data_IF_663079102303
#
_entry.id   IF_663079102303
#
_cell.length_a   1.000
_cell.length_b   1.000
_cell.length_c   1.000
_cell.angle_alpha   90.00
_cell.angle_beta   90.00
_cell.angle_gamma   90.00
#
_symmetry.space_group_name_H-M   'P 1'
#
loop_
_entity.id
_entity.type
_entity.pdbx_description
1 polymer ?
#
# COMPACT_ATOMS: atom_id res chain seq x y z
N UNK A 1 53.51 14.38 -11.84
CA UNK A 1 53.24 14.01 -10.69
C UNK A 1 51.17 14.38 -10.85
N UNK A 2 51.13 15.58 -12.17
CA UNK A 2 49.58 16.14 -11.74
C UNK A 2 48.82 15.11 -12.22
N UNK A 3 49.08 14.75 -13.55
CA UNK A 3 48.21 13.57 -14.44
C UNK A 3 48.17 12.39 -13.73
N UNK A 4 48.89 11.89 -12.66
CA UNK A 4 48.73 10.61 -12.09
C UNK A 4 47.41 10.79 -11.06
N UNK A 5 47.31 11.59 -10.41
CA UNK A 5 46.62 12.16 -9.10
C UNK A 5 45.45 12.31 -10.03
N UNK A 6 45.41 12.70 -11.23
CA UNK A 6 43.91 13.06 -11.67
C UNK A 6 43.25 11.50 -12.11
N UNK A 7 44.11 10.47 -12.38
CA UNK A 7 43.37 9.32 -13.03
C UNK A 7 42.56 8.75 -11.76
N UNK A 8 43.22 8.74 -10.58
CA UNK A 8 42.84 8.58 -8.99
C UNK A 8 42.02 9.09 -8.91
N UNK A 9 41.56 9.81 -9.13
CA UNK A 9 40.25 10.93 -8.77
C UNK A 9 39.31 9.82 -9.46
N UNK A 10 39.24 10.27 -10.95
CA UNK A 10 38.05 9.71 -11.69
C UNK A 10 37.94 7.77 -11.04
N UNK A 11 38.83 7.62 -10.95
CA UNK A 11 38.58 5.86 -10.63
C UNK A 11 37.99 5.95 -9.02
N UNK A 12 38.60 7.05 -8.15
CA UNK A 12 37.20 7.11 -6.82
C UNK A 12 36.20 7.22 -7.44
N UNK A 13 35.95 8.37 -8.20
CA UNK A 13 34.75 8.72 -8.37
C UNK A 13 33.49 7.38 -8.85
N UNK A 14 34.15 6.69 -9.83
CA UNK A 14 33.47 5.72 -10.67
C UNK A 14 32.92 4.76 -9.59
N UNK A 15 34.49 4.51 -8.37
CA UNK A 15 34.47 3.19 -7.87
C UNK A 15 32.82 3.79 -6.56
N UNK A 16 32.98 5.29 -6.04
CA UNK A 16 31.72 5.53 -5.49
C UNK A 16 30.22 5.57 -5.99
N UNK A 17 30.19 6.36 -7.67
CA UNK A 17 29.31 5.82 -8.44
C UNK A 17 28.46 4.66 -8.45
N UNK A 18 29.63 3.39 -8.25
CA UNK A 18 29.23 2.16 -8.23
C UNK A 18 28.60 1.44 -6.80
N UNK A 19 29.55 1.73 -5.86
CA UNK A 19 28.86 1.58 -4.35
C UNK A 19 27.63 2.37 -4.43
N UNK A 20 26.90 3.72 -4.31
CA UNK A 20 26.09 4.58 -4.83
C UNK A 20 24.55 3.77 -5.54
N UNK A 21 25.54 2.91 -6.48
CA UNK A 21 24.55 2.01 -7.39
C UNK A 21 24.31 1.04 -6.60
N UNK A 22 24.60 0.12 -5.75
CA UNK A 22 24.45 -1.26 -5.09
C UNK A 22 23.44 -0.94 -4.04
N UNK A 23 22.91 0.14 -3.35
CA UNK A 23 22.15 0.37 -2.49
C UNK A 23 20.60 0.23 -1.96
N UNK A 24 19.85 0.16 -3.58
CA UNK A 24 18.11 -0.19 -3.24
C UNK A 24 17.86 -1.79 -3.60
N UNK A 25 18.63 -2.63 -3.55
CA UNK A 25 18.19 -4.09 -3.20
C UNK A 25 18.44 -4.72 -1.84
N UNK A 26 18.43 -4.03 -0.93
CA UNK A 26 18.10 -3.75 0.87
C UNK A 26 16.86 -3.46 1.08
N UNK A 27 16.34 -2.43 0.47
CA UNK A 27 14.64 -1.76 0.92
C UNK A 27 13.82 -2.63 0.76
N UNK A 28 12.91 -2.98 1.30
CA UNK A 28 11.52 -3.80 1.88
C UNK A 28 10.31 -3.20 1.07
N UNK A 29 9.30 -3.94 0.38
CA UNK A 29 8.16 -3.52 0.19
C UNK A 29 7.51 -2.34 1.29
N UNK A 30 7.47 -2.91 1.94
CA UNK A 30 7.13 -2.34 3.41
C UNK A 30 7.21 -0.99 3.56
N UNK A 31 9.10 -0.93 3.65
CA UNK A 31 9.50 0.47 3.73
C UNK A 31 8.99 1.62 2.08
N UNK A 32 8.84 1.27 1.24
CA UNK A 32 8.52 1.54 0.32
C UNK A 32 7.34 2.28 0.25
N UNK A 33 6.31 1.74 0.78
CA UNK A 33 5.05 1.48 1.20
C UNK A 33 4.79 2.88 2.59
N UNK A 34 5.44 2.85 2.78
CA UNK A 34 5.26 3.53 4.39
C UNK A 34 6.15 4.71 4.02
N UNK A 35 6.71 4.85 3.27
CA UNK A 35 7.60 6.06 2.63
C UNK A 35 6.95 6.83 1.53
N UNK A 36 5.93 6.20 0.66
CA UNK A 36 4.87 6.97 0.19
C UNK A 36 3.57 7.88 0.99
N UNK A 37 3.48 7.52 2.00
CA UNK A 37 2.56 7.50 3.13
C UNK A 37 0.73 7.57 2.24
N UNK A 38 0.84 7.80 1.50
CA UNK A 38 -0.83 8.28 0.66
C UNK A 38 -1.00 7.13 -0.27
N UNK A 39 -1.93 6.50 0.20
CA UNK A 39 -2.69 5.42 -0.91
C UNK A 39 -3.74 5.52 -1.21
N UNK A 40 -4.21 5.71 -2.08
CA UNK A 40 -5.62 5.49 -2.57
C UNK A 40 -5.74 4.36 -2.97
N UNK A 41 -7.12 3.57 -3.00
CA UNK A 41 -7.68 2.41 -2.82
C UNK A 41 -9.19 2.05 -3.64
N UNK A 42 -8.80 1.52 -5.31
CA UNK A 42 -9.88 1.71 -6.25
C UNK A 42 -10.50 0.64 -5.42
N UNK A 43 -11.96 1.00 -5.42
CA UNK A 43 -13.21 0.04 -4.50
C UNK A 43 -14.47 0.84 -5.03
N UNK A 44 -15.25 0.36 -5.29
CA UNK A 44 -16.83 1.18 -5.23
C UNK A 44 -17.66 0.97 -3.59
N UNK A 45 -17.25 2.14 -2.96
CA UNK A 45 -16.26 3.30 -3.22
C UNK A 45 -14.93 3.48 -2.66
N UNK A 46 -14.52 4.03 -3.53
CA UNK A 46 -12.67 4.81 -3.41
C UNK A 46 -12.13 5.29 -1.99
N UNK A 47 -11.21 4.92 -1.39
CA UNK A 47 -10.55 4.96 -0.05
C UNK A 47 -9.02 5.47 -0.53
N UNK A 48 -9.04 6.94 0.10
CA UNK A 48 -7.82 7.47 0.41
C UNK A 48 -7.44 7.01 2.01
N UNK A 49 -5.95 6.74 2.21
CA UNK A 49 -5.13 6.77 3.59
C UNK A 49 -4.39 7.24 3.82
N UNK A 50 -4.07 7.52 4.85
CA UNK A 50 -2.48 8.24 4.88
C UNK A 50 -1.56 7.36 6.12
N UNK A 51 -0.81 6.58 5.88
CA UNK A 51 -0.51 5.23 6.84
C UNK A 51 0.35 6.45 8.07
N UNK A 52 1.53 7.26 7.21
CA UNK A 52 2.14 8.40 8.66
C UNK A 52 1.31 8.70 9.43
N UNK A 53 0.42 9.68 8.90
CA UNK A 53 -0.61 10.02 10.04
C UNK A 53 -2.03 9.34 10.73
N UNK A 54 -1.78 8.10 10.27
CA UNK A 54 -3.07 6.96 10.94
C UNK A 54 -4.33 7.58 10.61
N UNK A 55 -4.97 7.81 8.96
CA UNK A 55 -6.46 8.30 8.70
C UNK A 55 -6.62 7.75 7.49
N UNK A 56 -7.87 7.70 7.15
CA UNK A 56 -8.19 7.59 6.06
C UNK A 56 -9.67 8.36 5.88
N UNK A 57 -10.32 8.40 4.31
CA UNK A 57 -11.37 8.63 4.43
C UNK A 57 -11.96 8.07 3.08
N UNK A 58 -13.55 8.05 2.50
CA UNK A 58 -13.97 7.51 1.53
C UNK A 58 -15.48 6.36 2.11
N UNK A 59 -15.86 6.24 1.34
CA UNK A 59 -17.35 5.06 1.74
C UNK A 59 -18.13 5.71 2.83
N UNK A 60 -18.73 6.71 3.01
CA UNK A 60 -19.34 7.32 3.95
C UNK A 60 -18.60 7.37 5.26
N UNK A 61 -17.21 7.12 5.60
CA UNK A 61 -16.61 7.03 6.73
C UNK A 61 -15.12 7.65 6.50
N UNK A 62 -14.93 8.48 7.40
CA UNK A 62 -13.43 8.95 8.18
C UNK A 62 -12.86 8.42 9.30
N UNK A 63 -11.72 8.16 8.95
CA UNK A 63 -10.99 8.04 10.71
C UNK A 63 -10.04 8.54 11.18
N UNK A 64 -9.85 8.36 12.25
CA UNK A 64 -8.63 8.98 12.72
C UNK A 64 -8.27 8.17 13.78
N UNK A 65 -6.72 7.64 13.79
CA UNK A 65 -6.95 6.05 14.84
C UNK A 65 -7.80 5.00 15.05
N UNK A 66 -8.36 5.44 16.97
CA UNK A 66 -9.43 4.50 16.76
C UNK A 66 -11.07 5.53 16.91
N UNK A 67 -10.87 6.68 16.09
CA UNK A 67 -12.17 7.36 16.01
C UNK A 67 -12.68 7.41 14.32
N UNK A 68 -14.08 6.68 14.44
CA UNK A 68 -14.51 6.96 13.30
C UNK A 68 -15.82 8.10 13.10
N UNK A 69 -16.06 8.56 12.05
CA UNK A 69 -17.02 9.76 11.57
C UNK A 69 -17.49 9.75 10.51
N UNK A 70 -18.70 9.43 11.66
CA UNK A 70 -20.01 8.74 10.21
C UNK A 70 -21.14 9.91 10.16
N UNK A 71 -21.93 10.08 9.41
CA UNK A 71 -23.04 10.36 9.47
C UNK A 71 -24.13 10.73 10.69
N UNK A 72 -24.04 9.27 11.13
CA UNK A 72 -24.78 9.07 12.91
C UNK A 72 -24.38 9.73 13.60
N UNK A 73 -23.05 9.96 13.51
CA UNK A 73 -22.08 10.36 14.62
C UNK A 73 -20.33 10.42 14.63
N UNK A 74 -19.79 10.68 16.06
CA UNK A 74 -18.89 10.09 15.48
C UNK A 74 -18.23 9.23 17.36
N UNK A 75 -17.95 8.07 16.69
CA UNK A 75 -17.60 7.41 17.46
C UNK A 75 -16.04 6.63 18.09
N UNK A 76 -15.57 5.79 19.15
CA UNK A 76 -14.54 5.29 19.54
C UNK A 76 -14.52 3.70 18.95
N UNK A 77 -14.09 2.76 18.25
CA UNK A 77 -14.24 1.50 18.22
C UNK A 77 -12.74 1.25 17.11
N UNK A 78 -12.30 0.12 17.97
CA UNK A 78 -10.91 -0.06 18.04
C UNK A 78 -11.09 -1.76 16.57
N UNK A 79 -12.57 -1.83 16.00
CA UNK A 79 -12.28 -2.86 15.24
C UNK A 79 -12.73 -1.86 14.20
N UNK A 80 -13.53 -0.92 14.03
CA UNK A 80 -13.34 -0.05 12.62
C UNK A 80 -11.88 0.85 13.02
N UNK A 81 -11.00 0.93 13.60
CA UNK A 81 -9.93 1.61 13.69
C UNK A 81 -8.99 1.51 12.44
N UNK A 82 -8.05 3.11 12.31
CA UNK A 82 -6.89 2.93 11.70
C UNK A 82 -6.19 1.49 11.09
N UNK A 83 -5.85 0.92 12.02
CA UNK A 83 -4.81 -0.46 11.84
C UNK A 83 -5.82 -1.90 11.38
N UNK A 84 -6.66 -2.00 11.77
CA UNK A 84 -8.10 -2.71 11.40
C UNK A 84 -8.30 -2.73 9.66
N UNK A 85 -8.45 -1.18 9.43
CA UNK A 85 -8.69 -1.30 8.01
C UNK A 85 -7.81 -0.90 6.71
N UNK A 86 -6.50 -0.33 7.40
CA UNK A 86 -5.23 -0.70 7.24
C UNK A 86 -5.30 -2.28 6.47
N UNK A 87 -5.47 -2.89 7.33
CA UNK A 87 -4.91 -4.50 6.88
C UNK A 87 -5.99 -5.06 6.35
N UNK A 88 -7.33 -4.94 6.12
CA UNK A 88 -8.40 -5.06 5.59
C UNK A 88 -8.21 -4.54 4.07
N UNK A 89 -8.66 -3.25 3.96
CA UNK A 89 -8.68 -2.46 2.68
C UNK A 89 -7.52 -2.58 1.82
N UNK A 90 -6.55 -2.10 2.28
CA UNK A 90 -5.34 -2.15 1.83
C UNK A 90 -4.38 -3.40 1.53
N UNK A 91 -5.24 -4.66 2.13
CA UNK A 91 -4.40 -5.98 2.33
C UNK A 91 -3.07 -5.91 2.81
N UNK A 92 -2.91 -4.84 4.08
CA UNK A 92 -1.22 -4.64 4.43
C UNK A 92 -0.55 -5.56 4.42
N UNK A 93 -0.88 -6.71 5.39
CA UNK A 93 0.00 -7.91 5.75
C UNK A 93 0.10 -8.70 4.85
N UNK A 94 0.02 -8.65 3.45
CA UNK A 94 0.25 -9.05 1.77
C UNK A 94 1.42 -8.54 1.70
N UNK A 95 0.50 -7.35 1.03
CA UNK A 95 1.74 -6.18 0.21
C UNK A 95 2.70 -5.58 0.89
N UNK A 96 2.86 -5.55 2.36
CA UNK A 96 4.06 -5.12 3.35
C UNK A 96 4.63 -5.97 4.09
N UNK A 97 4.72 -7.01 3.31
CA UNK A 97 6.11 -8.03 4.29
C UNK A 97 7.51 -7.69 3.63
N UNK A 98 8.35 -8.93 4.12
CA UNK A 98 9.66 -8.55 3.60
C UNK A 98 10.67 -9.14 2.44
N UNK A 99 9.37 -9.11 1.19
CA UNK A 99 9.66 -8.60 -0.14
C UNK A 99 10.65 -7.53 -0.20
N UNK A 100 11.71 -7.91 -1.11
CA UNK A 100 12.74 -6.77 -1.59
C UNK A 100 12.57 -6.51 -2.74
N UNK A 101 12.72 -4.80 -2.70
CA UNK A 101 12.99 -4.41 -4.28
C UNK A 101 13.29 -5.48 -5.32
N UNK A 102 14.57 -5.65 -4.65
CA UNK A 102 15.85 -6.57 -5.50
C UNK A 102 14.49 -7.97 -6.33
N UNK A 103 14.10 -8.61 -5.54
CA UNK A 103 13.38 -9.57 -5.62
C UNK A 103 12.21 -8.90 -6.76
N UNK A 104 11.58 -8.43 -6.17
CA UNK A 104 10.03 -7.22 -7.39
C UNK A 104 10.80 -7.23 -8.81
N UNK A 105 11.90 -6.82 -8.99
CA UNK A 105 12.68 -6.79 -10.13
C UNK A 105 13.21 -7.73 -10.94
N UNK A 106 13.64 -8.73 -10.01
CA UNK A 106 13.88 -9.76 -10.66
C UNK A 106 12.62 -10.59 -11.45
N UNK A 107 11.49 -10.51 -10.85
CA UNK A 107 10.43 -11.13 -11.20
C UNK A 107 9.55 -10.23 -11.68
N UNK A 108 10.00 -9.32 -12.95
CA UNK A 108 9.44 -8.72 -13.54
C UNK A 108 8.02 -8.19 -13.15
N UNK A 109 8.63 -7.07 -12.22
CA UNK A 109 7.34 -6.94 -11.35
C UNK A 109 5.95 -7.26 -10.91
N UNK A 110 6.20 -8.40 -11.28
CA UNK A 110 5.03 -9.54 -10.67
C UNK A 110 4.70 -10.48 -9.71
N UNK A 111 4.56 -10.76 -8.32
CA UNK A 111 4.84 -11.63 -7.15
C UNK A 111 4.10 -12.81 -6.92
N UNK A 112 3.80 -13.44 -7.11
CA UNK A 112 2.19 -14.80 -6.84
C UNK A 112 3.45 -15.35 -5.37
N UNK A 113 2.59 -14.86 -4.25
CA UNK A 113 3.19 -15.04 -3.01
C UNK A 113 1.91 -16.22 -2.48
N UNK A 114 2.38 -17.57 -1.60
CA UNK A 114 1.78 -18.49 -0.68
C UNK A 114 1.57 -18.24 0.74
N UNK A 115 0.35 -17.71 1.35
CA UNK A 115 0.03 -16.70 2.10
C UNK A 115 -0.60 -17.54 3.30
N UNK A 116 -0.78 -18.97 3.26
CA UNK A 116 -1.56 -20.24 3.77
C UNK A 116 -0.69 -20.10 5.37
N UNK A 117 0.59 -19.89 5.61
CA UNK A 117 1.49 -20.20 6.70
C UNK A 117 1.37 -18.73 7.62
N UNK A 118 0.93 -17.67 7.24
CA UNK A 118 1.11 -16.42 7.96
C UNK A 118 -0.05 -16.64 8.79
N UNK A 119 -0.36 -16.43 9.43
CA UNK A 119 -1.58 -16.08 10.72
C UNK A 119 -2.04 -14.63 9.76
N UNK A 120 -1.63 -13.78 10.37
CA UNK A 120 -2.11 -12.41 9.60
C UNK A 120 -2.60 -12.17 8.10
N UNK A 121 -1.84 -12.97 7.29
CA UNK A 121 -2.07 -12.97 5.47
C UNK A 121 -3.45 -13.45 5.84
N UNK A 122 -3.47 -15.29 6.60
CA UNK A 122 -4.61 -15.90 6.43
C UNK A 122 -6.02 -15.83 6.59
N UNK A 123 -5.97 -14.87 7.59
CA UNK A 123 -7.01 -14.74 8.54
C UNK A 123 -7.70 -13.25 7.32
N UNK A 124 -6.60 -12.35 6.61
CA UNK A 124 -7.23 -11.76 5.53
C UNK A 124 -8.09 -12.28 4.40
N UNK A 125 -7.27 -13.25 3.96
CA UNK A 125 -7.98 -14.01 2.67
C UNK A 125 -8.85 -15.09 3.20
N UNK A 126 -8.89 -15.34 4.32
CA UNK A 126 -10.24 -16.06 4.73
C UNK A 126 -11.54 -15.38 4.67
N UNK A 127 -11.33 -13.73 5.10
CA UNK A 127 -12.58 -13.11 5.00
C UNK A 127 -12.73 -12.47 2.99
N UNK A 128 -11.82 -12.47 2.69
CA UNK A 128 -11.89 -12.48 0.89
C UNK A 128 -12.29 -13.90 0.47
N UNK A 129 -12.49 -15.20 1.27
CA UNK A 129 -12.89 -15.99 0.96
C UNK A 129 -14.78 -16.30 0.76
N UNK A 130 -15.49 -15.12 1.40
CA UNK A 130 -16.26 -14.56 1.63
C UNK A 130 -16.85 -14.05 0.40
N UNK A 131 -15.80 -13.36 -0.07
CA UNK A 131 -16.51 -12.37 -1.33
C UNK A 131 -15.94 -12.99 -2.89
N UNK A 132 -16.31 -14.53 -2.95
CA UNK A 132 -16.39 -15.38 -3.90
C UNK A 132 -14.61 -15.52 -4.55
N UNK A 133 -13.80 -15.57 -3.65
CA UNK A 133 -12.31 -16.44 -3.71
C UNK A 133 -12.34 -17.20 -3.38
N UNK A 134 -10.93 -17.96 -3.92
CA UNK A 134 -10.71 -19.31 -3.17
C UNK A 134 -9.06 -19.22 -2.96
N UNK A 135 -8.34 -20.30 -2.37
CA UNK A 135 -7.34 -20.63 -2.18
C UNK A 135 -5.91 -19.41 -1.22
N UNK A 136 -4.90 -19.64 -1.50
CA UNK A 136 -4.22 -18.77 -0.44
C UNK A 136 -3.26 -18.37 -1.45
N UNK A 137 -2.97 -18.46 -2.84
CA UNK A 137 -2.04 -17.69 -4.05
C UNK A 137 -2.68 -16.59 -4.08
N UNK A 138 -1.83 -15.81 -3.98
CA UNK A 138 -2.20 -13.89 -3.91
C UNK A 138 -0.66 -13.61 -5.27
N UNK A 139 -1.42 -13.01 -6.30
CA UNK A 139 -0.82 -12.55 -7.64
C UNK A 139 -0.72 -10.93 -7.45
N UNK A 140 0.08 -10.05 -6.56
CA UNK A 140 1.07 -8.53 -6.55
C UNK A 140 1.29 -8.83 -7.76
N UNK A 141 0.89 -7.00 -8.50
CA UNK A 141 1.71 -6.17 -9.48
C UNK A 141 2.32 -5.09 -8.79
N UNK A 142 3.21 -5.10 -9.22
CA UNK A 142 4.64 -3.49 -8.84
C UNK A 142 4.50 -2.72 -9.84
N UNK A 143 4.73 -1.56 -9.50
CA UNK A 143 4.89 -0.53 -10.62
C UNK A 143 6.51 -0.46 -10.57
N UNK A 144 7.12 0.45 -11.43
CA UNK A 144 8.94 0.75 -11.48
C UNK A 144 9.32 1.16 -10.40
N UNK A 145 8.45 2.07 -9.23
CA UNK A 145 9.06 2.58 -7.90
C UNK A 145 9.15 1.31 -7.38
N UNK A 146 8.64 0.07 -7.25
CA UNK A 146 8.49 -1.01 -6.57
C UNK A 146 7.05 -0.80 -5.63
N UNK A 147 6.14 -0.02 -6.09
CA UNK A 147 5.19 0.13 -5.22
C UNK A 147 4.18 -1.00 -5.90
N UNK A 148 3.28 -1.61 -4.92
CA UNK A 148 1.87 -2.50 -5.01
C UNK A 148 0.87 -1.74 -5.74
N UNK A 149 0.43 -1.65 -6.97
CA UNK A 149 -0.67 -1.44 -7.57
C UNK A 149 -2.38 -2.23 -7.68
N UNK A 150 -2.00 -3.64 -7.97
CA UNK A 150 -3.10 -4.36 -8.05
C UNK A 150 -2.68 -5.77 -7.11
N UNK A 151 -3.69 -6.18 -7.07
CA UNK A 151 -3.42 -7.20 -6.27
C UNK A 151 -4.98 -8.33 -6.96
N UNK A 152 -4.54 -9.42 -7.53
CA UNK A 152 -5.34 -10.69 -8.30
C UNK A 152 -5.70 -11.91 -7.14
N UNK A 153 -6.91 -12.31 -6.96
CA UNK A 153 -7.24 -13.35 -6.15
C UNK A 153 -7.33 -14.52 -7.16
N UNK A 154 -7.39 -15.93 -7.12
CA UNK A 154 -8.48 -16.75 -7.49
C UNK A 154 -9.78 -16.55 -7.80
N UNK A 155 -10.63 -16.53 -8.68
CA UNK A 155 -12.12 -16.63 -8.17
C UNK A 155 -12.99 -17.93 -8.26
N UNK A 156 -13.55 -18.01 -7.34
CA UNK A 156 -13.91 -19.51 -6.80
C UNK A 156 -14.66 -20.08 -7.54
N UNK A 157 -15.40 -19.40 -8.61
CA UNK A 157 -16.33 -19.99 -9.83
C UNK A 157 -15.86 -20.48 -11.05
N UNK A 158 -14.96 -19.53 -11.31
CA UNK A 158 -14.30 -19.65 -12.51
C UNK A 158 -12.65 -19.96 -12.93
N UNK A 159 -12.48 -20.17 -11.61
CA UNK A 159 -10.82 -20.58 -11.15
C UNK A 159 -9.84 -19.70 -11.89
N UNK A 160 -9.85 -18.74 -12.67
CA UNK A 160 -9.15 -17.69 -13.00
C UNK A 160 -8.86 -16.43 -12.13
N UNK A 161 -7.40 -16.30 -12.71
CA UNK A 161 -7.00 -15.16 -11.79
C UNK A 161 -8.67 -13.42 -11.75
N UNK A 162 -8.53 -12.99 -11.11
CA UNK A 162 -9.64 -12.03 -10.79
C UNK A 162 -8.92 -10.62 -10.07
N UNK A 163 -8.49 -9.22 -10.50
CA UNK A 163 -8.33 -8.50 -10.02
C UNK A 163 -9.19 -8.35 -8.52
N UNK A 164 -8.75 -8.12 -7.58
CA UNK A 164 -9.58 -8.30 -5.89
C UNK A 164 -9.21 -6.58 -5.95
N UNK A 165 -8.09 -5.71 -5.58
CA UNK A 165 -8.37 -4.19 -5.72
C UNK A 165 -6.92 -4.06 -6.25
N UNK A 166 -6.97 -2.80 -6.64
CA UNK A 166 -5.94 -1.60 -7.43
C UNK A 166 -5.62 -0.43 -6.19
N UNK A 167 -4.29 0.23 -6.54
CA UNK A 167 -3.94 0.88 -5.91
C UNK A 167 -3.07 2.24 -6.25
N UNK A 168 -3.64 3.06 -6.11
CA UNK A 168 -2.26 4.01 -6.17
C UNK A 168 -1.66 5.11 -5.49
N UNK A 169 -0.75 5.56 -5.87
CA UNK A 169 0.26 6.46 -5.00
C UNK A 169 -0.13 7.68 -5.76
N UNK A 170 -0.88 9.03 -4.84
CA UNK A 170 -1.11 10.33 -5.12
C UNK A 170 0.02 11.00 -4.49
N UNK A 171 0.88 12.03 -5.64
CA UNK A 171 1.98 13.16 -5.09
C UNK A 171 1.03 14.01 -4.73
N UNK A 172 0.67 14.18 -3.67
CA UNK A 172 0.06 14.63 -2.55
C UNK A 172 0.79 15.22 -1.12
N UNK A 173 0.72 16.48 -0.53
CA UNK A 173 1.13 16.81 0.63
C UNK A 173 0.68 16.25 1.76
N UNK A 174 1.20 16.74 2.83
CA UNK A 174 0.41 16.31 3.72
C UNK A 174 -0.52 17.15 4.53
N UNK A 175 -0.20 18.68 3.99
CA UNK A 175 -1.45 19.94 4.35
C UNK A 175 -2.66 19.59 3.07
N UNK A 176 -2.61 18.93 2.07
CA UNK A 176 -3.42 19.03 1.10
C UNK A 176 -4.56 18.14 1.42
N UNK A 177 -3.64 16.83 2.09
CA UNK A 177 -4.23 15.50 2.33
C UNK A 177 -4.91 15.54 3.58
N UNK A 178 -4.50 16.64 4.84
CA UNK A 178 -5.31 17.03 5.47
C UNK A 178 -6.26 17.68 5.82
N UNK A 179 -6.37 18.78 4.26
CA UNK A 179 -7.63 19.96 3.72
C UNK A 179 -8.39 18.36 3.54
N UNK A 180 -8.40 17.68 2.81
CA UNK A 180 -9.15 16.93 1.97
C UNK A 180 -9.42 16.18 3.15
N UNK A 181 -9.26 15.46 4.17
CA UNK A 181 -9.92 15.22 5.30
C UNK A 181 -10.81 15.70 6.11
N UNK A 182 -10.39 16.54 6.18
CA UNK A 182 -11.20 17.39 6.64
C UNK A 182 -12.18 18.20 6.10
N UNK A 183 -12.29 18.43 4.89
CA UNK A 183 -13.37 18.93 4.14
C UNK A 183 -14.39 17.60 3.92
N UNK A 184 -13.98 16.36 4.34
CA UNK A 184 -14.75 14.52 3.46
C UNK A 184 -15.46 14.60 5.16
N UNK A 185 -14.61 14.38 6.08
CA UNK A 185 -15.70 14.81 7.48
C UNK A 185 -16.81 15.94 7.98
N UNK A 186 -16.11 16.59 6.99
CA UNK A 186 -17.75 17.60 7.24
C UNK A 186 -18.83 17.15 6.11
N UNK A 187 -18.65 17.53 5.07
CA UNK A 187 -19.58 16.51 3.56
C UNK A 187 -20.17 15.55 4.68
N UNK A 188 -19.35 14.10 5.29
CA UNK A 188 -19.90 12.93 5.98
C UNK A 188 -21.04 13.27 6.72
N UNK A 189 -20.54 14.51 7.80
CA UNK A 189 -21.66 14.98 8.81
C UNK A 189 -22.96 15.34 8.30
N UNK A 190 -22.94 15.93 7.20
CA UNK A 190 -23.63 16.70 6.64
C UNK A 190 -24.86 15.55 5.99
N UNK A 191 -24.35 14.39 5.76
CA UNK A 191 -24.96 13.34 5.02
C UNK A 191 -24.61 13.76 3.39
N UNK A 192 -23.83 14.52 2.85
CA UNK A 192 -23.85 14.61 1.51
C UNK A 192 -22.30 14.03 1.16
N UNK A 193 -22.58 12.68 0.80
CA UNK A 193 -21.53 11.69 0.04
C UNK A 193 -21.24 11.68 -1.31
N UNK A 194 -20.76 12.48 -2.23
CA UNK A 194 -20.41 12.22 -2.97
C UNK A 194 -18.95 11.37 -3.36
N UNK A 195 -19.45 10.14 -3.29
CA UNK A 195 -18.53 8.94 -3.62
C UNK A 195 -19.08 7.61 -4.60
#
# INVERSE_FOLDING_TARGET
MKKNKLIYALLLYILMAIVAGCSNNHTTIKEKIDKASYVTIELPPTLHMDLSSKRWYGNGHAIREDMDYTYEGTYSTTNSGFDYDKDIYLLYPIIADKTMVGEVKKSNYVIVKDVKNNSKQRKIINILHGDGFKGYKVKIFYNHDCLPIKVQLIDKQTNKWKTSVKYSYPRITAKQYEKNWKNYVKEVKEGNFLD
#
